data_IF_647974843563
#
_entry.id   IF_647974843563
#
_cell.length_a   1.000
_cell.length_b   1.000
_cell.length_c   1.000
_cell.angle_alpha   90.00
_cell.angle_beta   90.00
_cell.angle_gamma   90.00
#
_symmetry.space_group_name_H-M   'P 1'
#
loop_
_entity.id
_entity.type
_entity.pdbx_description
1 polymer ?
#
# COMPACT_ATOMS: atom_id res chain seq x y z
N UNK A 1 9.02 10.84 -4.22
CA UNK A 1 9.28 11.96 -4.14
C UNK A 1 8.45 12.28 -3.00
N UNK A 2 9.17 11.75 -1.73
CA UNK A 2 8.14 12.12 -0.13
C UNK A 2 8.14 13.42 -0.25
N UNK A 3 6.64 14.21 -0.75
CA UNK A 3 6.49 15.46 -0.20
C UNK A 3 6.50 15.73 1.34
N UNK A 4 6.78 17.13 2.12
CA UNK A 4 6.81 17.21 3.36
C UNK A 4 5.22 17.38 3.63
N UNK A 5 4.71 16.39 4.55
CA UNK A 5 3.10 16.28 4.55
C UNK A 5 2.80 14.83 4.37
N UNK A 6 3.16 13.77 3.12
CA UNK A 6 2.97 12.48 3.30
C UNK A 6 3.01 11.56 4.74
N UNK A 7 2.02 11.23 5.04
CA UNK A 7 1.88 10.12 5.91
C UNK A 7 2.08 8.68 5.78
N UNK A 8 1.66 8.45 4.33
CA UNK A 8 1.68 7.27 3.98
C UNK A 8 2.25 7.23 2.47
N UNK A 9 3.12 6.65 1.73
CA UNK A 9 3.54 6.68 0.39
C UNK A 9 3.77 5.25 0.14
N UNK A 10 3.48 4.62 -0.84
CA UNK A 10 3.14 3.09 -2.03
C UNK A 10 3.67 3.97 -3.05
N UNK A 11 5.18 3.60 -3.45
CA UNK A 11 5.37 3.08 -4.94
C UNK A 11 5.81 1.91 -5.42
N UNK A 12 5.04 1.37 -6.54
CA UNK A 12 5.22 0.13 -7.67
C UNK A 12 4.82 -0.76 -6.58
N UNK A 13 3.82 -0.78 -5.52
CA UNK A 13 3.43 -1.68 -4.61
C UNK A 13 2.93 -3.17 -5.50
N UNK A 14 3.62 -4.22 -5.77
CA UNK A 14 2.71 -5.62 -5.79
C UNK A 14 2.30 -6.32 -4.61
N UNK A 15 1.10 -6.57 -4.85
CA UNK A 15 0.67 -7.46 -4.01
C UNK A 15 0.28 -8.57 -4.24
N UNK A 16 0.34 -10.14 -3.63
CA UNK A 16 -0.13 -11.33 -4.18
C UNK A 16 0.32 -12.76 -3.09
N UNK A 17 0.26 -13.64 -3.36
CA UNK A 17 0.38 -14.77 -3.25
C UNK A 17 0.91 -15.93 -3.37
N UNK A 18 2.30 -16.27 -2.97
CA UNK A 18 3.06 -17.50 -3.25
C UNK A 18 3.38 -16.83 -4.93
N UNK A 19 3.68 -15.86 -4.82
CA UNK A 19 4.44 -15.52 -6.25
C UNK A 19 3.38 -14.94 -7.47
N UNK A 20 2.27 -15.10 -7.00
CA UNK A 20 1.00 -14.87 -7.97
C UNK A 20 0.41 -12.97 -7.70
N UNK A 21 0.59 -12.26 -8.44
CA UNK A 21 -0.14 -11.10 -8.42
C UNK A 21 -2.02 -11.48 -8.56
N UNK A 22 -2.47 -10.46 -7.33
CA UNK A 22 -3.89 -10.50 -7.28
C UNK A 22 -4.44 -9.04 -7.63
N UNK A 23 -3.85 -8.11 -7.84
CA UNK A 23 -3.85 -7.11 -8.30
C UNK A 23 -2.41 -6.46 -9.40
N UNK A 24 -3.38 -5.65 -10.14
CA UNK A 24 -1.64 -4.72 -11.09
C UNK A 24 -1.14 -3.99 -10.00
N UNK A 25 0.35 -3.20 -10.27
CA UNK A 25 1.41 -2.61 -9.04
C UNK A 25 0.24 -1.34 -8.99
N UNK A 26 0.16 -0.87 -7.77
CA UNK A 26 0.05 0.29 -6.82
C UNK A 26 0.73 1.37 -6.69
N UNK A 27 0.19 2.54 -7.00
CA UNK A 27 1.47 3.53 -6.24
C UNK A 27 0.39 4.58 -6.31
N UNK A 28 0.45 4.88 -4.85
CA UNK A 28 0.23 6.27 -4.10
C UNK A 28 0.75 7.02 -2.78
N UNK A 29 0.37 7.94 -2.70
CA UNK A 29 0.45 9.20 -1.45
C UNK A 29 -0.83 9.57 -0.75
N UNK A 30 -0.95 9.36 0.63
CA UNK A 30 -1.84 10.12 1.38
C UNK A 30 -1.05 10.90 2.34
N UNK A 31 -1.61 12.29 2.88
CA UNK A 31 -1.00 13.22 3.12
C UNK A 31 -1.92 13.19 4.17
N UNK A 32 -1.23 14.19 5.54
CA UNK A 32 -1.75 14.44 6.66
C UNK A 32 -3.46 14.69 6.74
N UNK A 33 -4.66 14.35 7.49
CA UNK A 33 -5.44 14.53 6.58
C UNK A 33 -6.59 14.10 6.08
N UNK A 34 -5.66 13.42 5.13
CA UNK A 34 -6.07 12.67 3.61
C UNK A 34 -7.12 11.34 4.45
N UNK A 35 -8.23 10.79 3.10
CA UNK A 35 -9.14 9.39 3.79
C UNK A 35 -8.69 8.58 2.40
N UNK A 36 -7.92 7.97 2.05
CA UNK A 36 -7.82 6.73 1.36
C UNK A 36 -8.90 5.91 0.89
N UNK A 37 -9.75 5.74 0.07
CA UNK A 37 -10.72 4.32 0.49
C UNK A 37 -10.33 3.39 -0.59
N UNK A 38 -10.21 2.54 -0.68
CA UNK A 38 -9.92 1.29 -1.57
C UNK A 38 -10.66 0.77 -2.12
N UNK A 39 -11.57 0.53 -3.05
CA UNK A 39 -12.69 -0.28 -3.71
C UNK A 39 -12.64 -1.02 -5.02
N UNK A 40 -13.62 -1.17 -5.06
CA UNK A 40 -13.66 -2.77 -6.22
C UNK A 40 -14.20 -4.29 -5.90
N UNK A 41 -14.69 -5.11 -6.81
CA UNK A 41 -15.32 -6.39 -6.57
C UNK A 41 -14.50 -6.87 -5.57
N UNK A 42 -15.21 -8.09 -4.80
CA UNK A 42 -14.70 -9.37 -4.31
C UNK A 42 -13.20 -10.03 -5.36
N UNK A 43 -12.61 -10.31 -4.78
CA UNK A 43 -10.97 -10.92 -4.96
C UNK A 43 -10.36 -9.86 -5.63
N UNK A 44 -10.72 -8.68 -6.34
CA UNK A 44 -9.53 -7.63 -6.68
C UNK A 44 -8.27 -7.20 -5.58
N UNK A 45 -8.16 -7.88 -4.77
CA UNK A 45 -6.87 -7.60 -3.85
C UNK A 45 -6.75 -6.70 -2.74
N UNK A 46 -7.43 -5.99 -2.80
CA UNK A 46 -8.11 -5.06 -1.79
C UNK A 46 -7.49 -5.05 -0.22
N UNK A 47 -8.22 -6.36 0.20
CA UNK A 47 -7.82 -6.60 1.65
C UNK A 47 -5.95 -7.13 1.66
N UNK A 48 -5.56 -7.81 0.70
CA UNK A 48 -4.19 -7.75 0.13
C UNK A 48 -3.56 -6.74 0.19
N UNK A 49 -3.46 -5.65 -0.22
CA UNK A 49 -3.13 -4.58 -0.57
C UNK A 49 -3.79 -3.63 0.76
N UNK A 50 -4.41 -3.33 1.72
CA UNK A 50 -4.25 -3.15 2.97
C UNK A 50 -3.60 -3.88 3.99
N UNK A 51 -3.49 -5.04 4.00
CA UNK A 51 -2.53 -6.17 4.89
C UNK A 51 -1.34 -5.71 4.39
N UNK A 52 -1.12 -5.70 3.25
CA UNK A 52 0.51 -5.51 2.98
C UNK A 52 1.14 -3.78 3.35
N UNK A 53 -0.01 -2.97 3.32
CA UNK A 53 0.12 -1.50 3.76
C UNK A 53 0.24 -1.34 5.05
N UNK A 54 -0.52 -2.43 6.04
CA UNK A 54 -0.20 -2.22 7.41
C UNK A 54 0.54 -3.15 7.82
N UNK A 55 1.47 -4.25 7.48
CA UNK A 55 3.11 -4.99 7.43
C UNK A 55 2.43 -6.44 7.98
N UNK A 56 1.40 -6.74 7.49
CA UNK A 56 1.16 -8.30 7.84
C UNK A 56 0.89 -9.19 6.72
N UNK A 57 1.75 -8.31 5.80
CA UNK A 57 2.03 -9.08 4.37
C UNK A 57 3.31 -8.42 3.72
N UNK A 58 3.85 -9.20 3.30
CA UNK A 58 5.34 -8.69 2.32
C UNK A 58 4.55 -8.53 1.17
N UNK A 59 5.21 -7.86 0.48
CA UNK A 59 5.07 -7.57 -0.76
C UNK A 59 5.86 -8.38 -1.90
N UNK A 60 5.53 -8.90 -3.73
CA UNK A 60 5.66 -9.79 -3.95
C UNK A 60 7.25 -9.22 -4.51
N UNK A 61 7.92 -8.10 -4.56
CA UNK A 61 8.68 -7.57 -4.97
C UNK A 61 9.28 -6.16 -4.59
N UNK A 62 10.39 -5.62 -4.81
CA UNK A 62 10.72 -4.61 -4.11
C UNK A 62 9.53 -3.34 -4.32
N UNK A 63 9.03 -3.11 -3.50
CA UNK A 63 8.40 -1.78 -3.15
C UNK A 63 8.69 -0.97 -2.14
N UNK A 64 8.19 0.34 -2.48
CA UNK A 64 8.79 1.33 -1.36
C UNK A 64 7.30 1.78 -0.77
N UNK A 65 7.16 1.60 0.53
CA UNK A 65 6.41 1.46 1.04
C UNK A 65 6.72 2.18 2.64
N UNK A 66 6.49 3.96 2.61
CA UNK A 66 7.28 4.66 3.52
C UNK A 66 5.77 4.71 4.23
N UNK A 67 5.88 4.41 5.15
CA UNK A 67 5.10 4.48 6.58
C UNK A 67 5.12 5.39 7.41
N UNK A 68 4.27 6.07 8.38
CA UNK A 68 4.30 7.02 9.14
C UNK A 68 5.29 6.79 10.64
N UNK A 69 6.22 6.89 10.84
CA UNK A 69 6.52 6.66 12.21
C UNK A 69 5.46 7.04 12.98
N UNK A 70 5.10 6.24 13.73
CA UNK A 70 4.36 6.11 14.87
C UNK A 70 5.09 6.35 16.54
N UNK A 71 5.62 8.33 16.11
CA UNK A 71 6.01 7.93 17.78
C UNK A 71 4.94 8.15 18.47
N UNK A 72 5.23 7.32 19.76
CA UNK A 72 4.60 7.51 20.90
C UNK A 72 3.75 8.94 21.08
#
# INVERSE_FOLDING_TARGET
MAAVGEVLEADRLLVGYAGSPVCGEVSFGVSLGEVLAVVGFNGAGKSTVVRTLAGRQDPLCESTVCRPRLTR
#
